data_IF_020087793998
#
_entry.id   IF_020087793998
#
_cell.length_a   1.000
_cell.length_b   1.000
_cell.length_c   1.000
_cell.angle_alpha   90.00
_cell.angle_beta   90.00
_cell.angle_gamma   90.00
#
_symmetry.space_group_name_H-M   'P 1'
#
loop_
_entity.id
_entity.type
_entity.pdbx_description
1 polymer ?
#
# COMPACT_ATOMS: atom_id res chain seq x y z
N UNK A 1 7.99 43.85 -10.30
CA UNK A 1 7.45 43.27 -9.88
C UNK A 1 8.21 42.04 -8.65
N UNK A 2 7.71 42.09 -7.76
CA UNK A 2 8.45 41.14 -6.91
C UNK A 2 7.92 39.60 -7.58
N UNK A 3 9.31 39.35 -8.08
CA UNK A 3 8.45 37.21 -8.91
C UNK A 3 8.46 36.51 -7.53
N UNK A 4 7.44 36.44 -7.48
CA UNK A 4 7.01 35.36 -5.96
C UNK A 4 6.94 33.80 -6.51
N UNK A 5 7.72 33.12 -5.69
CA UNK A 5 8.23 31.23 -5.96
C UNK A 5 6.50 30.95 -5.95
N UNK A 6 5.23 31.59 -5.61
CA UNK A 6 4.24 31.07 -5.43
C UNK A 6 3.66 31.03 -6.89
N UNK A 7 3.04 30.06 -7.06
CA UNK A 7 2.19 30.42 -8.19
C UNK A 7 0.60 29.35 -7.91
N UNK A 8 -0.49 30.12 -7.91
CA UNK A 8 -2.12 29.46 -7.87
C UNK A 8 -2.20 29.24 -9.16
N UNK A 9 -2.68 27.60 -9.62
CA UNK A 9 -2.74 27.81 -10.81
C UNK A 9 -4.13 28.50 -11.34
N UNK A 10 -5.21 28.74 -10.28
CA UNK A 10 -6.45 29.87 -10.87
C UNK A 10 -6.55 31.26 -11.57
N UNK A 11 -4.86 31.46 -11.15
CA UNK A 11 -4.56 32.97 -11.50
C UNK A 11 -3.38 32.70 -12.37
N UNK A 12 -3.51 31.36 -13.01
CA UNK A 12 -1.79 31.64 -13.77
C UNK A 12 -2.90 32.04 -15.37
N UNK A 13 -1.62 32.98 -16.13
CA UNK A 13 -2.36 33.39 -17.34
C UNK A 13 -2.36 32.65 -18.31
N UNK A 14 -1.81 31.19 -18.56
CA UNK A 14 -2.15 30.36 -19.42
C UNK A 14 -3.05 29.39 -19.36
N UNK A 15 -3.81 28.52 -20.07
CA UNK A 15 -4.72 28.00 -19.91
C UNK A 15 -6.30 28.10 -18.75
N UNK A 16 -6.58 26.95 -18.77
CA UNK A 16 -8.07 27.00 -18.11
C UNK A 16 -7.87 25.50 -17.49
N UNK A 17 -7.55 25.86 -15.83
CA UNK A 17 -7.13 24.59 -14.77
C UNK A 17 -7.94 23.51 -14.49
N UNK A 18 -9.19 24.25 -14.98
CA UNK A 18 -10.89 23.49 -14.64
C UNK A 18 -11.06 22.11 -15.86
N UNK A 19 -10.45 23.00 -17.37
CA UNK A 19 -10.50 22.17 -18.48
C UNK A 19 -9.33 21.25 -18.77
N UNK A 20 -7.96 21.50 -18.36
CA UNK A 20 -6.85 20.88 -18.31
C UNK A 20 -5.72 21.18 -17.52
N UNK A 21 -5.81 20.92 -16.38
CA UNK A 21 -4.74 21.39 -15.26
C UNK A 21 -3.51 21.28 -15.20
N UNK A 22 -3.24 20.16 -16.64
CA UNK A 22 -1.54 19.16 -17.07
C UNK A 22 -1.06 21.06 -17.78
N UNK A 23 -1.94 21.11 -18.79
CA UNK A 23 -1.54 22.52 -19.54
C UNK A 23 -0.77 23.63 -18.37
N UNK A 24 -1.72 23.76 -17.81
CA UNK A 24 -1.25 25.12 -16.62
C UNK A 24 -0.42 24.98 -15.91
N UNK A 25 -0.27 23.53 -15.05
CA UNK A 25 0.92 23.29 -14.58
C UNK A 25 1.87 23.15 -15.07
N UNK A 26 2.38 22.78 -16.48
CA UNK A 26 3.00 22.32 -17.61
C UNK A 26 3.67 23.51 -18.00
N UNK A 27 3.32 24.69 -18.05
CA UNK A 27 3.30 25.97 -18.57
C UNK A 27 4.10 26.77 -17.19
N UNK A 28 3.19 26.58 -16.00
CA UNK A 28 4.09 27.11 -14.73
C UNK A 28 5.56 26.10 -14.78
N UNK A 29 5.78 25.21 -14.76
CA UNK A 29 6.95 24.25 -14.78
C UNK A 29 7.36 25.38 -15.87
N UNK A 30 7.18 25.10 -17.24
CA UNK A 30 8.28 26.25 -17.99
C UNK A 30 8.55 27.72 -17.79
N UNK A 31 7.83 28.24 -17.31
CA UNK A 31 8.07 29.54 -16.25
C UNK A 31 8.88 29.74 -15.36
N UNK A 32 9.30 28.74 -14.43
CA UNK A 32 10.04 28.11 -13.29
C UNK A 32 11.20 28.09 -14.06
N UNK A 33 11.23 27.26 -15.06
CA UNK A 33 13.12 26.95 -15.86
C UNK A 33 13.46 28.03 -16.44
N UNK A 34 12.41 29.14 -16.88
CA UNK A 34 12.86 30.03 -17.07
C UNK A 34 13.84 31.47 -16.38
N UNK A 35 13.12 30.76 -14.82
CA UNK A 35 13.45 32.06 -13.88
C UNK A 35 14.45 31.10 -13.09
N UNK A 36 14.69 30.11 -12.87
CA UNK A 36 15.99 29.24 -12.00
C UNK A 36 17.24 29.39 -12.93
N UNK A 37 17.43 30.66 -13.04
CA UNK A 37 19.20 30.88 -13.39
C UNK A 37 19.88 31.80 -11.88
N UNK A 38 21.17 31.24 -12.52
CA UNK A 38 22.34 31.79 -11.14
C UNK A 38 22.14 32.79 -11.38
N UNK A 39 21.45 34.28 -11.93
CA UNK A 39 21.67 35.44 -11.98
C UNK A 39 20.03 35.62 -11.76
N UNK A 40 19.16 35.19 -11.05
CA UNK A 40 17.82 35.43 -10.84
C UNK A 40 18.48 35.78 -9.10
N UNK A 41 18.56 37.46 -8.82
CA UNK A 41 18.16 37.68 -7.47
C UNK A 41 17.14 37.65 -6.98
N UNK A 42 16.16 37.54 -7.24
CA UNK A 42 14.59 37.35 -6.89
C UNK A 42 14.80 36.04 -5.85
N UNK A 43 15.26 35.09 -6.63
CA UNK A 43 15.70 34.05 -5.70
C UNK A 43 16.67 33.32 -4.93
N UNK A 44 17.47 34.75 -4.65
CA UNK A 44 18.69 34.78 -4.19
C UNK A 44 20.01 33.91 -4.63
N UNK A 45 19.72 33.24 -5.70
CA UNK A 45 19.94 32.40 -6.44
C UNK A 45 19.66 31.10 -6.28
N UNK A 46 18.79 30.67 -5.43
CA UNK A 46 18.39 29.10 -4.91
C UNK A 46 17.11 28.96 -5.78
N UNK A 47 17.03 27.46 -6.19
CA UNK A 47 15.79 27.30 -7.20
C UNK A 47 15.22 27.05 -5.63
N UNK A 48 13.83 26.71 -6.26
CA UNK A 48 12.39 26.52 -5.53
C UNK A 48 11.17 27.34 -6.17
N UNK A 49 10.09 26.38 -6.20
CA UNK A 49 9.08 27.09 -6.71
C UNK A 49 7.74 26.03 -5.63
N UNK A 50 6.71 26.51 -5.49
CA UNK A 50 5.43 26.33 -4.99
C UNK A 50 4.23 26.22 -6.21
N UNK A 51 3.77 24.97 -6.62
CA UNK A 51 2.77 25.66 -7.39
C UNK A 51 1.03 25.12 -6.68
N UNK A 52 0.34 25.82 -6.29
CA UNK A 52 -0.91 25.54 -5.60
C UNK A 52 -2.03 25.45 -6.35
N UNK A 53 -2.80 24.65 -5.96
CA UNK A 53 -4.05 23.58 -6.27
C UNK A 53 -4.93 24.17 -5.23
N UNK A 54 -5.96 25.01 -5.67
CA UNK A 54 -6.77 25.50 -4.85
C UNK A 54 -8.36 24.19 -4.50
N UNK A 55 -8.94 24.98 -4.14
CA UNK A 55 -9.97 23.86 -3.82
C UNK A 55 -10.73 23.85 -4.91
N UNK A 56 -11.32 22.53 -5.50
CA UNK A 56 -11.89 22.10 -6.49
C UNK A 56 -11.87 21.20 -7.37
N UNK A 57 -12.40 20.81 -8.21
CA UNK A 57 -12.50 19.52 -9.49
C UNK A 57 -11.60 19.63 -10.77
N UNK A 58 -10.75 19.32 -10.98
CA UNK A 58 -9.30 19.70 -12.03
C UNK A 58 -9.20 18.56 -12.87
N UNK A 59 -10.18 18.40 -14.30
CA UNK A 59 -9.76 17.97 -15.45
C UNK A 59 -8.38 17.46 -15.62
N UNK A 60 -7.45 16.76 -15.94
CA UNK A 60 -6.21 16.83 -16.33
C UNK A 60 -6.42 15.58 -17.92
N UNK A 61 -5.94 16.05 -18.99
CA UNK A 61 -6.19 15.27 -19.82
C UNK A 61 -4.42 15.52 -20.65
N UNK A 62 -3.74 16.27 -20.16
CA UNK A 62 -2.28 16.42 -20.85
C UNK A 62 -1.60 16.21 -19.49
N UNK A 63 -0.66 15.04 -19.36
CA UNK A 63 0.26 14.55 -18.33
C UNK A 63 1.01 16.28 -18.20
N UNK A 64 1.25 15.83 -16.92
CA UNK A 64 2.42 17.04 -15.98
C UNK A 64 3.55 15.74 -16.31
N UNK A 65 4.65 17.04 -17.18
CA UNK A 65 5.64 16.47 -17.31
C UNK A 65 6.72 17.22 -15.74
N UNK A 66 7.71 16.35 -15.16
CA UNK A 66 8.34 17.30 -14.41
C UNK A 66 9.88 16.61 -14.16
N UNK A 67 10.75 17.75 -14.84
CA UNK A 67 12.30 17.59 -15.05
C UNK A 67 13.24 18.63 -14.41
N UNK A 68 12.39 18.88 -13.35
CA UNK A 68 13.24 20.51 -12.07
C UNK A 68 13.33 19.71 -10.98
N UNK A 69 14.61 19.93 -9.76
CA UNK A 69 14.00 19.87 -8.47
C UNK A 69 13.56 20.98 -7.91
N UNK A 70 13.41 20.78 -6.48
CA UNK A 70 13.10 21.87 -5.40
C UNK A 70 11.56 22.14 -5.74
N UNK A 71 10.68 21.38 -6.61
CA UNK A 71 9.39 21.41 -6.65
C UNK A 71 8.40 21.42 -5.94
N UNK A 72 7.66 21.67 -5.44
CA UNK A 72 6.31 21.82 -4.48
C UNK A 72 5.18 21.89 -4.72
N UNK A 73 4.15 20.63 -5.49
CA UNK A 73 2.81 20.79 -5.90
C UNK A 73 2.34 20.30 -4.54
N UNK A 74 1.01 21.35 -4.17
CA UNK A 74 0.12 20.86 -2.86
C UNK A 74 -1.09 21.77 -3.45
N UNK A 75 -2.13 20.92 -2.54
CA UNK A 75 -3.41 21.36 -2.72
C UNK A 75 -4.21 21.82 -0.93
N UNK A 76 -5.32 21.68 -1.07
CA UNK A 76 -6.00 22.36 0.24
C UNK A 76 -6.34 20.94 0.91
N UNK A 77 -6.00 19.95 1.18
CA UNK A 77 -6.82 18.75 1.16
C UNK A 77 -7.03 17.83 -0.16
N UNK A 78 -6.75 16.68 0.58
CA UNK A 78 -6.85 15.65 -0.73
C UNK A 78 -8.35 15.34 -0.63
N UNK A 79 -9.10 15.70 -0.22
CA UNK A 79 -10.72 15.42 -0.95
C UNK A 79 -11.51 14.35 -0.71
N UNK A 80 -10.87 13.14 -0.37
CA UNK A 80 -10.94 11.94 -0.56
C UNK A 80 -12.33 11.36 0.35
N UNK A 81 -13.10 10.56 -0.34
CA UNK A 81 -14.00 9.85 0.22
C UNK A 81 -13.82 9.07 0.24
N UNK A 82 -14.26 7.73 1.36
CA UNK A 82 -14.02 6.47 1.28
C UNK A 82 -15.39 5.99 0.17
N UNK A 83 -15.40 4.76 -0.10
CA UNK A 83 -16.58 4.57 -1.13
C UNK A 83 -17.63 3.61 0.58
N UNK A 84 -17.31 3.71 1.60
CA UNK A 84 -18.44 3.44 2.11
C UNK A 84 -18.99 4.84 2.62
N UNK A 85 -18.83 6.22 2.76
CA UNK A 85 -19.33 7.31 2.89
C UNK A 85 -20.18 7.43 1.65
N UNK A 86 -19.79 7.85 0.61
CA UNK A 86 -20.22 7.73 -0.46
C UNK A 86 -21.66 7.20 -1.15
N UNK A 87 -21.87 5.65 -0.44
CA UNK A 87 -22.66 5.06 -0.81
C UNK A 87 -23.90 5.35 0.39
N UNK A 88 -23.33 5.29 1.28
CA UNK A 88 -23.97 5.75 2.61
C UNK A 88 -24.70 6.91 2.92
N UNK A 89 -24.36 8.43 2.78
CA UNK A 89 -24.58 9.48 2.78
C UNK A 89 -25.07 9.90 1.60
N UNK A 90 -26.72 10.65 1.34
CA UNK A 90 -27.15 11.10 0.37
C UNK A 90 -26.48 12.55 0.30
N UNK A 91 -26.65 13.18 -1.17
CA UNK A 91 -26.33 14.33 -1.08
C UNK A 91 -27.24 15.32 -0.53
N UNK A 92 -28.35 15.05 -0.07
CA UNK A 92 -29.31 16.30 0.70
C UNK A 92 -28.84 16.17 2.15
N UNK A 93 -28.38 15.10 2.73
CA UNK A 93 -27.83 15.09 3.86
C UNK A 93 -26.76 16.03 4.26
N UNK A 94 -25.74 16.24 3.27
CA UNK A 94 -24.33 17.18 3.05
C UNK A 94 -25.15 18.58 2.99
N UNK A 95 -26.12 18.95 1.82
CA UNK A 95 -26.82 20.60 1.89
C UNK A 95 -27.08 20.78 3.30
N UNK A 96 -27.58 19.78 4.12
CA UNK A 96 -28.27 20.51 5.18
C UNK A 96 -27.73 20.59 6.25
N UNK A 97 -26.00 20.43 5.88
CA UNK A 97 -25.48 20.39 6.99
C UNK A 97 -24.12 22.03 6.32
N UNK A 98 -24.94 22.41 5.42
CA UNK A 98 -23.98 23.63 4.77
C UNK A 98 -22.71 23.09 4.35
N UNK A 99 -22.36 21.50 4.04
CA UNK A 99 -21.01 21.12 3.59
C UNK A 99 -21.25 20.64 2.42
N UNK A 100 -20.35 20.88 1.15
CA UNK A 100 -20.16 20.82 0.03
C UNK A 100 -19.07 19.51 -0.03
N UNK A 101 -19.69 18.32 -0.40
CA UNK A 101 -19.08 17.03 -0.85
C UNK A 101 -18.89 16.40 -1.97
N UNK A 102 -17.72 16.03 -2.54
CA UNK A 102 -16.21 16.43 -1.89
C UNK A 102 -15.98 17.66 -1.68
N UNK A 103 -14.97 17.33 -0.73
CA UNK A 103 -14.32 19.02 -1.03
C UNK A 103 -12.71 18.67 -1.22
N UNK A 104 -12.27 19.68 -0.87
CA UNK A 104 -10.61 19.92 -0.96
C UNK A 104 -10.36 20.07 -2.57
N UNK A 105 -8.77 19.93 -2.79
CA UNK A 105 -8.23 19.64 -4.60
C UNK A 105 -8.26 18.39 -4.74
N UNK A 106 -8.75 17.95 -5.96
CA UNK A 106 -9.13 16.93 -6.49
C UNK A 106 -8.75 17.14 -8.08
N UNK A 107 -7.98 16.48 -8.53
CA UNK A 107 -7.47 16.37 -10.17
C UNK A 107 -7.65 14.67 -10.83
N UNK A 108 -8.60 15.13 -11.87
CA UNK A 108 -9.41 14.19 -12.11
C UNK A 108 -8.71 13.70 -13.51
N UNK A 109 -8.07 12.29 -13.46
CA UNK A 109 -7.56 11.69 -14.87
C UNK A 109 -8.28 11.99 -15.82
N UNK A 110 -8.49 11.94 -16.23
CA UNK A 110 -8.85 12.32 -18.04
C UNK A 110 -8.11 12.16 -18.84
N UNK A 111 -6.92 11.03 -18.84
CA UNK A 111 -5.64 10.91 -19.95
C UNK A 111 -6.39 9.64 -20.61
N UNK A 112 -6.20 9.48 -21.62
CA UNK A 112 -6.80 8.51 -22.56
C UNK A 112 -5.93 7.09 -22.49
N UNK A 113 -6.18 6.86 -22.20
CA UNK A 113 -4.73 5.18 -22.14
C UNK A 113 -5.15 4.35 -23.24
N UNK A 114 -4.34 3.84 -24.28
CA UNK A 114 -4.45 2.71 -25.49
C UNK A 114 -3.99 1.57 -25.33
N UNK A 115 -4.27 0.72 -25.48
CA UNK A 115 -3.04 -1.05 -25.27
C UNK A 115 -1.92 -0.84 -25.85
N UNK A 116 -0.76 -0.94 -25.16
CA UNK A 116 0.38 -0.75 -25.98
C UNK A 116 1.01 0.41 -25.80
N UNK A 117 0.56 1.65 -25.28
CA UNK A 117 1.18 2.91 -24.83
C UNK A 117 2.02 1.93 -23.41
N UNK A 118 3.23 3.09 -23.63
CA UNK A 118 4.31 3.05 -22.16
C UNK A 118 3.54 3.02 -21.00
N UNK A 119 4.05 2.29 -20.14
CA UNK A 119 3.48 1.95 -18.52
C UNK A 119 3.27 3.72 -18.02
N UNK A 120 4.25 4.75 -18.55
CA UNK A 120 3.94 5.95 -18.09
C UNK A 120 2.71 7.04 -18.68
N UNK A 121 2.39 6.66 -19.53
CA UNK A 121 1.57 6.98 -20.63
C UNK A 121 0.36 7.76 -20.16
N UNK A 122 -0.29 6.98 -19.19
CA UNK A 122 -1.25 7.12 -17.87
C UNK A 122 -0.90 7.90 -17.28
N UNK A 123 0.24 8.69 -16.72
CA UNK A 123 0.29 9.01 -15.13
C UNK A 123 0.24 10.79 -15.35
N UNK A 124 -0.97 10.94 -14.18
CA UNK A 124 -0.85 12.06 -14.23
C UNK A 124 0.52 12.99 -13.86
N UNK A 125 1.41 13.04 -13.04
CA UNK A 125 2.28 13.28 -12.65
C UNK A 125 3.89 12.68 -13.60
N UNK A 126 4.49 12.31 -14.13
CA UNK A 126 5.56 11.90 -14.90
C UNK A 126 6.74 12.67 -14.56
N UNK A 127 7.67 12.07 -14.12
CA UNK A 127 8.99 12.86 -13.38
C UNK A 127 10.20 12.14 -14.24
N UNK A 128 10.59 12.71 -15.02
CA UNK A 128 11.82 12.08 -15.42
C UNK A 128 12.69 12.70 -15.54
N UNK A 129 13.87 12.81 -15.54
CA UNK A 129 15.38 13.47 -16.46
C UNK A 129 16.48 12.63 -16.49
N UNK A 130 16.69 12.53 -17.97
CA UNK A 130 17.79 11.95 -17.98
C UNK A 130 19.36 12.49 -18.22
N UNK A 131 20.53 11.80 -17.17
CA UNK A 131 21.89 12.09 -17.08
C UNK A 131 21.45 12.59 -15.47
N UNK A 132 22.57 13.79 -14.88
CA UNK A 132 22.89 14.50 -14.17
C UNK A 132 22.99 15.83 -13.93
N UNK A 133 22.61 16.65 -13.07
CA UNK A 133 22.11 15.50 -11.58
C UNK A 133 21.08 15.15 -11.70
N UNK A 134 20.55 14.32 -10.63
CA UNK A 134 19.14 13.94 -10.40
C UNK A 134 18.34 14.66 -10.34
N UNK A 135 16.92 14.19 -10.30
CA UNK A 135 16.13 15.24 -9.80
C UNK A 135 16.18 15.28 -8.33
N UNK A 136 15.63 16.16 -7.32
CA UNK A 136 15.46 16.04 -5.91
C UNK A 136 14.85 17.01 -5.82
N UNK A 137 14.40 16.30 -4.23
CA UNK A 137 13.58 17.53 -3.51
C UNK A 137 12.08 17.81 -3.86
N UNK A 138 11.27 16.51 -5.02
CA UNK A 138 9.72 17.20 -5.25
C UNK A 138 9.36 16.87 -4.30
N UNK A 139 8.15 17.69 -4.12
CA UNK A 139 7.41 16.95 -3.14
C UNK A 139 5.80 17.35 -3.48
N UNK A 140 4.97 16.49 -3.58
CA UNK A 140 3.42 16.60 -3.58
C UNK A 140 2.32 16.55 -2.25
N UNK A 141 1.82 17.07 -2.25
CA UNK A 141 0.69 17.40 -0.85
C UNK A 141 -0.07 18.08 -0.84
N UNK A 142 -1.29 17.16 -0.13
CA UNK A 142 -2.13 17.49 0.33
C UNK A 142 -3.52 17.70 -0.77
N UNK A 143 -3.70 16.87 -1.83
CA UNK A 143 -4.50 16.46 -2.93
C UNK A 143 -5.08 15.38 -2.98
N UNK A 144 -5.96 15.46 -3.96
CA UNK A 144 -6.37 13.60 -4.50
C UNK A 144 -6.24 13.64 -6.09
N UNK A 145 -5.66 12.65 -6.33
CA UNK A 145 -5.88 12.30 -7.72
C UNK A 145 -6.40 11.04 -7.92
N UNK A 146 -7.34 11.57 -8.77
CA UNK A 146 -8.74 10.50 -8.91
C UNK A 146 -8.38 9.80 -10.09
N UNK A 147 -8.34 8.64 -10.16
CA UNK A 147 -8.55 8.03 -11.67
C UNK A 147 -10.06 7.42 -12.50
N UNK A 148 -10.89 8.21 -11.86
CA UNK A 148 -12.30 8.08 -12.71
C UNK A 148 -13.44 6.63 -12.86
N UNK A 149 -12.42 6.07 -12.83
CA UNK A 149 -12.83 4.78 -13.35
C UNK A 149 -13.77 3.54 -12.31
N UNK A 150 -14.13 3.80 -10.90
CA UNK A 150 -14.87 3.50 -10.46
C UNK A 150 -16.32 3.32 -10.82
N UNK A 151 -17.13 2.11 -11.44
CA UNK A 151 -18.43 2.31 -11.71
C UNK A 151 -19.18 1.83 -10.57
N UNK A 152 -19.80 3.37 -9.71
CA UNK A 152 -20.59 2.99 -8.66
C UNK A 152 -21.66 2.85 -8.99
N UNK A 153 -22.45 1.33 -9.26
CA UNK A 153 -23.64 1.29 -9.87
C UNK A 153 -24.79 1.67 -8.32
N UNK A 154 -24.43 1.89 -6.68
CA UNK A 154 -24.60 2.37 -5.70
C UNK A 154 -24.90 0.87 -5.41
N UNK A 155 -24.94 -0.20 -5.44
CA UNK A 155 -24.81 -1.55 -4.67
C UNK A 155 -23.67 -2.01 -4.44
N UNK A 156 -22.14 -1.35 -4.95
CA UNK A 156 -20.96 -1.82 -4.08
C UNK A 156 -20.84 -2.96 -5.79
N UNK A 157 -20.99 -3.25 -6.33
CA UNK A 157 -21.02 -4.18 -8.06
C UNK A 157 -19.97 -3.23 -8.39
N UNK A 158 -18.69 -3.29 -8.32
CA UNK A 158 -17.96 -3.36 -9.19
C UNK A 158 -17.36 -4.09 -10.14
N UNK A 159 -17.09 -3.94 -11.44
CA UNK A 159 -17.08 -4.67 -12.61
C UNK A 159 -15.26 -4.78 -12.53
N UNK A 160 -14.96 -6.46 -11.49
CA UNK A 160 -13.59 -6.23 -11.28
C UNK A 160 -12.56 -6.22 -12.32
N UNK A 161 -13.17 -6.77 -13.49
CA UNK A 161 -12.75 -6.99 -14.74
C UNK A 161 -12.18 -5.74 -15.09
N UNK A 162 -12.69 -4.53 -15.19
CA UNK A 162 -12.51 -3.36 -16.05
C UNK A 162 -12.13 -2.17 -14.50
N UNK A 163 -13.01 -2.04 -13.52
CA UNK A 163 -12.60 -1.41 -12.79
C UNK A 163 -11.24 -1.08 -12.45
N UNK A 164 -10.12 -1.69 -12.38
CA UNK A 164 -8.82 -1.16 -11.76
C UNK A 164 -7.53 -1.69 -12.71
N UNK A 165 -7.65 -1.66 -14.35
CA UNK A 165 -7.00 -1.84 -15.14
C UNK A 165 -7.54 -1.06 -16.09
N UNK A 166 -7.10 0.12 -15.85
CA UNK A 166 -7.30 1.33 -16.73
C UNK A 166 -6.20 2.10 -17.33
N UNK A 167 -5.49 1.74 -17.00
CA UNK A 167 -3.81 2.35 -17.34
C UNK A 167 -3.19 3.39 -16.71
N UNK A 168 -3.87 4.10 -15.87
CA UNK A 168 -4.03 5.12 -15.17
C UNK A 168 -2.73 5.06 -14.24
N UNK A 169 -2.03 5.67 -14.11
CA UNK A 169 -0.77 5.82 -12.90
C UNK A 169 -1.05 7.24 -11.87
N UNK A 170 -1.47 7.64 -10.69
CA UNK A 170 -1.19 8.86 -10.25
C UNK A 170 0.04 9.51 -9.92
N UNK A 171 1.35 8.92 -9.84
CA UNK A 171 2.91 9.55 -9.99
C UNK A 171 3.12 8.40 -10.36
N UNK A 172 4.29 8.72 -11.23
CA UNK A 172 5.20 8.07 -11.99
C UNK A 172 6.92 8.47 -11.90
N UNK A 173 7.99 8.23 -10.88
CA UNK A 173 9.10 8.55 -11.21
C UNK A 173 9.67 7.76 -11.62
N UNK A 174 10.37 7.94 -13.09
CA UNK A 174 11.35 6.96 -13.75
C UNK A 174 12.51 7.67 -13.63
N UNK A 175 13.29 6.25 -13.31
CA UNK A 175 14.64 6.47 -13.28
C UNK A 175 15.46 7.10 -12.33
N UNK A 176 16.36 6.67 -11.28
CA UNK A 176 17.50 7.11 -10.72
C UNK A 176 17.03 8.89 -9.71
N UNK A 177 15.86 9.04 -9.37
CA UNK A 177 15.99 10.44 -8.43
C UNK A 177 15.92 10.37 -7.25
N UNK A 178 15.77 11.80 -6.06
CA UNK A 178 15.66 11.03 -4.87
C UNK A 178 15.19 12.25 -4.07
N UNK A 179 15.17 12.10 -2.66
CA UNK A 179 14.96 12.79 -2.24
C UNK A 179 13.19 13.35 -1.78
N UNK A 180 12.19 12.41 -3.12
CA UNK A 180 10.88 12.99 -2.70
C UNK A 180 10.42 12.74 -1.59
N UNK A 181 9.08 14.10 -1.43
CA UNK A 181 8.19 13.78 -0.41
C UNK A 181 6.62 13.55 -0.93
N UNK A 182 6.21 12.61 -0.42
CA UNK A 182 4.84 12.29 -0.96
C UNK A 182 3.41 11.83 0.30
N UNK A 183 2.83 13.49 0.74
CA UNK A 183 2.38 13.78 2.18
C UNK A 183 1.16 14.12 1.92
N UNK A 184 0.01 13.21 2.79
CA UNK A 184 -1.34 14.14 2.95
C UNK A 184 -2.16 13.84 1.86
N UNK A 185 -1.62 13.02 0.44
CA UNK A 185 -1.93 12.63 -0.67
C UNK A 185 -3.54 11.83 -0.89
N UNK A 186 -4.54 11.96 -1.44
CA UNK A 186 -5.36 11.03 -1.83
C UNK A 186 -5.33 10.22 -3.03
N UNK A 187 -5.15 8.67 -3.38
CA UNK A 187 -5.16 8.27 -4.55
C UNK A 187 -6.46 7.48 -4.37
N UNK A 188 -7.19 7.55 -5.61
CA UNK A 188 -8.44 6.78 -5.85
C UNK A 188 -8.43 6.51 -7.22
N UNK A 189 -8.90 5.13 -7.49
CA UNK A 189 -9.66 4.49 -8.41
C UNK A 189 -8.19 4.56 -10.16
N UNK A 190 -6.87 4.36 -9.58
CA UNK A 190 -6.25 3.98 -10.03
C UNK A 190 -5.38 2.61 -10.27
N UNK A 191 -5.12 2.39 -11.76
CA UNK A 191 -4.43 1.28 -12.12
C UNK A 191 -3.16 0.90 -10.59
N UNK A 192 -2.49 2.14 -11.13
CA UNK A 192 -1.25 2.36 -10.52
C UNK A 192 -1.32 3.24 -9.19
N UNK A 193 -1.41 3.62 -7.93
CA UNK A 193 -1.03 4.66 -7.20
C UNK A 193 -0.25 5.74 -7.42
N UNK A 194 0.99 4.77 -6.78
CA UNK A 194 2.62 5.65 -6.90
C UNK A 194 3.23 4.32 -7.53
N UNK A 195 3.99 4.70 -8.50
CA UNK A 195 5.20 3.59 -9.25
C UNK A 195 6.62 4.67 -9.44
N UNK A 196 7.37 4.06 -9.03
CA UNK A 196 9.32 4.59 -8.87
C UNK A 196 10.19 3.62 -9.22
N UNK A 197 10.98 3.83 -9.83
CA UNK A 197 11.98 3.22 -10.25
C UNK A 197 13.36 3.87 -9.87
N UNK A 198 14.40 2.99 -9.27
CA UNK A 198 15.63 3.00 -8.72
C UNK A 198 15.86 4.15 -8.19
N UNK A 199 14.41 4.38 -7.41
CA UNK A 199 14.55 5.88 -6.94
C UNK A 199 15.15 5.54 -4.91
N UNK A 200 15.61 6.86 -4.43
CA UNK A 200 16.25 6.75 -3.37
C UNK A 200 15.79 7.71 -2.94
N UNK A 201 16.12 7.65 -0.93
CA UNK A 201 15.52 8.66 0.00
C UNK A 201 13.98 9.23 0.11
N UNK A 202 13.36 8.39 -0.48
CA UNK A 202 11.90 8.79 -0.28
C UNK A 202 11.25 9.08 0.84
N UNK A 203 10.08 9.18 1.35
CA UNK A 203 9.29 9.73 2.52
C UNK A 203 7.51 9.66 1.67
N UNK A 204 7.11 8.30 1.54
CA UNK A 204 5.55 8.30 1.67
C UNK A 204 4.99 8.11 2.74
N UNK A 205 4.34 9.31 3.06
CA UNK A 205 3.72 9.67 4.56
C UNK A 205 2.14 10.17 4.47
N UNK A 206 1.62 9.23 5.44
CA UNK A 206 0.57 10.25 5.82
C UNK A 206 -0.69 10.44 4.74
N UNK A 207 -0.88 9.39 3.89
CA UNK A 207 -1.54 9.48 2.39
C UNK A 207 -2.67 8.32 2.90
N UNK A 208 -4.08 8.87 1.84
CA UNK A 208 -4.83 8.05 2.03
C UNK A 208 -4.80 7.37 0.83
N UNK A 209 -4.58 6.19 0.21
CA UNK A 209 -5.08 5.57 -0.96
C UNK A 209 -5.76 4.08 -0.88
N UNK A 210 -6.56 4.37 -1.79
CA UNK A 210 -7.94 3.65 -1.47
C UNK A 210 -8.24 2.88 -3.37
N UNK A 211 -8.59 1.81 -3.19
CA UNK A 211 -9.21 1.58 -4.56
C UNK A 211 -8.53 1.29 -5.61
N UNK A 212 -7.10 1.39 -5.70
CA UNK A 212 -5.97 1.02 -6.79
C UNK A 212 -5.54 -0.65 -7.04
N UNK A 213 -5.69 -0.30 -8.10
CA UNK A 213 -5.26 -1.74 -8.56
C UNK A 213 -3.55 -2.42 -8.00
N UNK A 214 -3.00 -1.00 -7.84
CA UNK A 214 -1.58 -1.82 -7.14
C UNK A 214 -1.58 -0.45 -6.19
N UNK A 215 -1.20 0.11 -5.21
CA UNK A 215 -0.82 1.24 -4.45
C UNK A 215 0.19 1.58 -4.11
N UNK A 216 1.09 1.31 -3.94
CA UNK A 216 2.72 1.61 -3.80
C UNK A 216 3.69 0.47 -4.54
N UNK A 217 4.13 0.95 -5.09
CA UNK A 217 5.48 0.36 -6.36
C UNK A 217 7.00 0.86 -5.68
N UNK A 218 7.65 0.13 -5.35
CA UNK A 218 8.90 0.46 -5.95
C UNK A 218 10.06 -0.31 -6.09
N UNK A 219 10.03 -0.02 -7.70
CA UNK A 219 10.44 -1.19 -8.60
C UNK A 219 12.12 -0.34 -8.89
N UNK A 220 12.89 -1.20 -8.96
CA UNK A 220 14.20 -1.55 -9.16
C UNK A 220 15.14 -1.22 -8.06
N UNK A 221 16.77 -0.83 -8.60
CA UNK A 221 17.63 -0.96 -7.45
C UNK A 221 16.98 0.51 -6.51
N UNK A 222 17.00 0.95 -5.33
CA UNK A 222 16.64 1.94 -4.74
C UNK A 222 17.20 1.73 -3.23
N UNK A 223 17.52 2.62 -2.39
CA UNK A 223 17.61 2.72 -0.90
C UNK A 223 16.93 4.08 -0.18
N UNK A 224 16.96 3.44 1.26
CA UNK A 224 16.80 4.43 2.52
C UNK A 224 15.38 5.10 2.07
N UNK A 225 14.53 4.48 1.50
CA UNK A 225 12.95 4.95 1.46
C UNK A 225 12.54 4.73 3.33
N UNK A 226 11.22 5.87 2.82
CA UNK A 226 10.02 4.93 4.06
C UNK A 226 8.72 5.15 3.88
N UNK A 227 8.17 4.32 4.33
CA UNK A 227 6.57 3.69 3.68
C UNK A 227 5.83 4.06 5.34
N UNK A 228 5.21 5.23 5.37
CA UNK A 228 5.09 5.45 6.91
C UNK A 228 3.58 6.02 7.19
N UNK A 229 2.81 5.66 8.16
CA UNK A 229 1.27 6.27 8.85
C UNK A 229 0.79 6.28 7.52
N UNK A 230 0.02 5.25 6.77
CA UNK A 230 -0.41 5.57 5.60
C UNK A 230 -1.58 5.05 5.55
N UNK A 231 -3.06 4.94 5.62
CA UNK A 231 -3.97 4.65 5.02
C UNK A 231 -4.13 3.75 4.11
N UNK A 232 -4.19 2.49 3.51
CA UNK A 232 -4.23 1.83 2.08
C UNK A 232 -5.36 1.15 2.49
N UNK A 233 -6.79 1.45 1.33
CA UNK A 233 -7.34 0.70 1.50
C UNK A 233 -8.09 -0.36 0.36
N UNK A 234 -6.98 -0.75 -0.29
CA UNK A 234 -7.44 -1.96 -0.89
C UNK A 234 -5.92 -1.82 -2.29
N UNK A 235 -5.35 -3.05 -2.67
CA UNK A 235 -4.43 -3.32 -3.60
C UNK A 235 -5.89 -4.42 -4.55
N UNK A 236 -6.37 -4.14 -5.18
CA UNK A 236 -7.43 -4.93 -5.79
C UNK A 236 -6.70 -5.93 -6.33
N UNK A 237 -6.15 -5.84 -7.65
CA UNK A 237 -5.33 -6.99 -8.50
C UNK A 237 -3.68 -6.86 -7.75
N UNK A 238 -3.26 -6.26 -7.31
CA UNK A 238 -2.13 -6.29 -7.08
C UNK A 238 -1.33 -6.25 -5.90
N UNK A 239 -0.89 -5.16 -5.32
CA UNK A 239 -0.32 -5.19 -4.09
C UNK A 239 -0.33 -3.90 -3.38
N UNK A 240 -0.64 -3.59 -1.99
CA UNK A 240 -0.57 -2.32 -1.17
C UNK A 240 0.79 -1.82 -0.89
N UNK A 241 1.58 -2.85 -0.90
CA UNK A 241 3.24 -2.14 -0.91
C UNK A 241 3.80 -3.21 -1.38
N UNK A 242 4.65 -3.27 -2.74
CA UNK A 242 5.65 -4.01 -3.64
C UNK A 242 7.00 -2.93 -3.66
N UNK A 243 8.11 -3.78 -3.34
CA UNK A 243 9.45 -3.06 -2.91
C UNK A 243 10.09 -4.34 -3.86
N UNK A 244 10.96 -3.90 -4.51
CA UNK A 244 11.65 -5.31 -5.30
C UNK A 244 13.25 -4.31 -5.68
N UNK A 245 14.37 -5.54 -5.21
CA UNK A 245 15.81 -4.82 -5.49
C UNK A 245 16.28 -4.30 -4.42
N UNK A 246 15.22 -3.56 -2.75
CA UNK A 246 15.44 -2.33 -2.00
C UNK A 246 16.36 -2.63 -1.31
N UNK A 247 16.93 -1.43 -0.92
CA UNK A 247 17.99 -1.59 0.34
C UNK A 247 16.88 -0.34 1.85
N UNK A 248 17.83 -1.28 2.74
CA UNK A 248 17.18 -0.31 3.83
C UNK A 248 16.33 0.40 4.06
N UNK A 249 14.93 -0.39 3.64
CA UNK A 249 13.83 0.50 3.60
C UNK A 249 12.69 0.40 4.89
N UNK A 250 11.72 1.39 5.37
CA UNK A 250 10.87 1.02 6.52
C UNK A 250 10.16 1.61 5.83
N UNK A 251 9.00 0.40 6.72
CA UNK A 251 7.55 -0.02 6.41
C UNK A 251 7.08 0.14 7.79
N UNK A 252 6.33 1.30 8.56
CA UNK A 252 5.57 1.44 9.66
C UNK A 252 4.48 1.86 9.98
N UNK A 253 4.01 1.29 11.16
CA UNK A 253 2.64 2.75 11.10
C UNK A 253 1.62 2.50 10.10
N UNK A 254 1.62 1.93 9.58
CA UNK A 254 0.53 1.89 7.99
C UNK A 254 -0.52 1.08 8.59
N UNK A 255 -1.95 1.21 8.64
CA UNK A 255 -3.01 0.61 8.57
C UNK A 255 -3.47 -0.21 6.97
N UNK A 256 -2.98 -1.36 6.93
CA UNK A 256 -3.58 -1.82 5.25
C UNK A 256 -4.26 -2.91 5.39
N UNK A 257 -5.66 -2.84 4.43
CA UNK A 257 -6.70 -3.59 3.55
C UNK A 257 -6.39 -3.65 2.85
N UNK A 258 -5.79 -5.09 1.65
CA UNK A 258 -5.73 -5.26 0.98
C UNK A 258 -6.70 -6.35 0.40
N UNK A 259 -7.36 -6.45 -1.00
CA UNK A 259 -8.42 -7.42 -1.87
C UNK A 259 -8.11 -8.04 -2.63
N UNK A 260 -6.10 -8.34 -2.81
CA UNK A 260 -6.14 -8.75 -3.84
C UNK A 260 -4.44 -9.50 -3.46
N UNK A 261 -3.35 -9.66 -4.50
CA UNK A 261 -2.31 -10.50 -4.22
C UNK A 261 -1.20 -10.39 -3.13
N UNK A 262 -1.23 -9.15 -2.56
CA UNK A 262 -0.32 -9.27 -0.92
C UNK A 262 -0.65 -8.19 -0.80
N UNK A 263 -0.52 -7.90 0.91
CA UNK A 263 -0.53 -6.58 1.62
C UNK A 263 0.81 -5.66 1.42
N UNK A 264 1.82 -6.63 1.71
CA UNK A 264 2.99 -6.17 1.77
C UNK A 264 4.11 -7.50 0.76
N UNK A 265 4.69 -7.12 0.08
CA UNK A 265 5.30 -8.02 -1.12
C UNK A 265 6.86 -7.48 -1.62
N UNK A 266 8.04 -8.38 -0.89
CA UNK A 266 8.88 -7.79 -0.76
C UNK A 266 9.99 -8.22 -1.54
N UNK A 267 10.37 -8.10 -2.97
CA UNK A 267 11.35 -8.69 -3.76
C UNK A 267 13.09 -8.61 -3.31
N UNK A 268 13.88 -9.57 -3.61
CA UNK A 268 15.23 -9.07 -3.42
C UNK A 268 15.06 -7.64 -2.54
N UNK A 269 14.32 -7.60 -1.93
CA UNK A 269 14.99 -6.66 -0.52
C UNK A 269 15.97 -6.59 0.58
N UNK A 270 16.63 -6.31 1.04
CA UNK A 270 17.28 -6.36 1.89
C UNK A 270 17.41 -5.11 3.28
N UNK A 271 18.07 -5.00 4.49
CA UNK A 271 18.29 -4.66 5.64
C UNK A 271 17.21 -3.81 5.80
N UNK A 272 15.91 -4.20 5.95
CA UNK A 272 14.75 -3.69 5.98
C UNK A 272 14.10 -3.69 6.85
N UNK A 273 12.95 -3.05 7.57
CA UNK A 273 12.28 -3.26 8.59
C UNK A 273 10.72 -2.56 8.70
N UNK A 274 9.62 -3.89 8.30
CA UNK A 274 8.53 -3.75 8.16
C UNK A 274 8.06 -3.86 10.16
N UNK A 275 7.56 -2.73 10.28
CA UNK A 275 7.06 -3.04 11.96
C UNK A 275 5.81 -1.94 12.32
N UNK A 276 5.28 -2.35 13.49
CA UNK A 276 3.90 -1.31 13.80
C UNK A 276 2.67 -1.58 12.78
N UNK A 277 3.05 -1.57 11.90
CA UNK A 277 1.74 -2.22 10.55
C UNK A 277 0.39 -3.12 11.16
N UNK A 278 -0.34 -2.43 10.91
CA UNK A 278 -1.79 -3.74 11.00
C UNK A 278 -2.08 -3.64 9.38
N UNK A 279 -2.05 -4.86 9.44
CA UNK A 279 -2.42 -5.65 7.59
C UNK A 279 -4.03 -6.82 8.22
N UNK A 280 -4.57 -6.19 7.67
CA UNK A 280 -6.00 -7.18 7.07
C UNK A 280 -5.99 -7.54 5.90
N UNK A 281 -6.51 -8.66 6.07
CA UNK A 281 -6.60 -9.82 4.31
C UNK A 281 -7.74 -10.83 4.59
N UNK A 282 -8.20 -11.15 3.53
CA UNK A 282 -8.89 -12.27 3.39
C UNK A 282 -8.04 -13.48 3.03
N UNK A 283 -6.80 -12.98 2.53
CA UNK A 283 -6.30 -14.03 2.00
C UNK A 283 -4.98 -14.39 2.40
N UNK A 284 -4.23 -15.91 1.77
CA UNK A 284 -2.82 -15.82 2.33
C UNK A 284 -2.18 -15.20 1.44
N UNK A 285 -0.63 -14.93 1.60
CA UNK A 285 0.12 -13.62 1.04
C UNK A 285 0.45 -12.59 1.82
N UNK A 286 -0.26 -12.52 2.97
CA UNK A 286 -0.07 -10.87 3.48
C UNK A 286 1.11 -10.49 3.74
N UNK A 287 2.24 -11.21 3.92
CA UNK A 287 3.99 -10.97 3.99
C UNK A 287 4.31 -11.71 2.66
N UNK A 288 4.80 -11.26 1.79
CA UNK A 288 5.87 -11.80 1.03
C UNK A 288 7.19 -11.57 0.76
N UNK A 289 8.60 -12.53 1.48
CA UNK A 289 9.85 -12.10 1.12
C UNK A 289 9.79 -13.37 0.18
N UNK A 290 10.63 -12.51 -1.08
CA UNK A 290 11.00 -13.49 -2.14
C UNK A 290 12.21 -13.08 -2.80
N UNK A 291 13.02 -13.88 -3.73
CA UNK A 291 14.03 -14.10 -4.59
C UNK A 291 15.19 -12.97 -4.07
N UNK A 292 15.22 -14.17 -2.88
CA UNK A 292 17.24 -13.99 -2.22
C UNK A 292 16.28 -12.33 -1.15
N UNK A 293 15.43 -12.02 -0.71
CA UNK A 293 14.67 -10.74 0.40
C UNK A 293 15.72 -11.29 1.78
N UNK A 294 16.88 -10.60 2.10
CA UNK A 294 17.58 -11.00 3.29
C UNK A 294 18.19 -9.77 4.44
N UNK A 295 18.29 -10.27 5.85
CA UNK A 295 18.49 -9.34 6.58
C UNK A 295 17.44 -7.94 6.76
N UNK A 296 16.41 -8.76 6.57
CA UNK A 296 14.57 -7.64 6.91
C UNK A 296 14.22 -8.52 8.40
N UNK A 297 13.96 -7.07 9.05
CA UNK A 297 13.36 -7.13 10.46
C UNK A 297 11.66 -7.53 10.43
N UNK A 298 10.71 -7.99 10.04
CA UNK A 298 9.46 -8.00 10.78
C UNK A 298 8.91 -8.47 11.81
N UNK A 299 8.70 -6.92 12.86
CA UNK A 299 8.25 -6.83 14.12
C UNK A 299 6.92 -6.16 14.64
N UNK A 300 6.48 -6.60 15.56
CA UNK A 300 5.82 -5.59 16.27
C UNK A 300 4.30 -5.29 15.57
N UNK A 301 4.42 -6.24 14.50
CA UNK A 301 3.10 -6.12 13.18
C UNK A 301 1.76 -6.92 13.71
N UNK A 302 1.01 -6.57 13.48
CA UNK A 302 -0.56 -6.86 13.15
C UNK A 302 -1.37 -7.98 12.41
N UNK A 303 -1.08 -8.90 12.15
CA UNK A 303 -1.38 -9.36 11.04
C UNK A 303 -3.18 -9.72 11.87
N UNK A 304 -3.79 -9.63 10.76
CA UNK A 304 -5.38 -10.06 10.76
C UNK A 304 -5.93 -10.86 9.26
N UNK A 305 -6.15 -12.06 9.53
CA UNK A 305 -6.93 -12.49 8.43
C UNK A 305 -8.40 -12.91 8.77
N UNK A 306 -9.29 -12.23 7.83
CA UNK A 306 -10.72 -12.63 8.04
C UNK A 306 -11.33 -13.61 7.16
N UNK A 307 -12.25 -14.18 6.80
CA UNK A 307 -12.65 -15.39 5.76
C UNK A 307 -14.02 -14.76 4.77
N UNK A 308 -14.58 -14.18 5.77
CA UNK A 308 -15.62 -13.40 4.86
C UNK A 308 -15.51 -11.92 4.12
N UNK A 309 -15.55 -12.07 2.93
CA UNK A 309 -15.64 -10.65 2.56
C UNK A 309 -16.43 -9.94 2.63
N UNK A 310 -16.66 -8.23 2.50
CA UNK A 310 -17.28 -7.55 3.21
C UNK A 310 -18.17 -6.91 2.62
N UNK A 311 -19.30 -7.41 2.91
CA UNK A 311 -20.86 -7.19 1.55
C UNK A 311 -20.71 -5.61 1.74
N UNK A 312 -20.82 -5.02 0.25
CA UNK A 312 -21.38 -5.72 -1.06
C UNK A 312 -19.85 -5.53 -1.62
N UNK A 313 -18.82 -5.57 -1.22
CA UNK A 313 -17.54 -5.52 -1.92
C UNK A 313 -17.01 -6.68 -2.68
N UNK A 314 -16.70 -6.82 -3.48
CA UNK A 314 -16.09 -7.89 -4.11
C UNK A 314 -14.76 -7.97 -3.79
N UNK A 315 -14.25 -9.36 -3.70
CA UNK A 315 -12.75 -9.38 -2.86
C UNK A 315 -12.20 -10.57 -4.19
N UNK A 316 -11.26 -9.82 -4.36
CA UNK A 316 -10.34 -11.00 -5.62
C UNK A 316 -9.09 -11.93 -4.82
N UNK A 317 -9.88 -13.54 -5.25
CA UNK A 317 -8.97 -14.56 -4.97
C UNK A 317 -7.44 -14.05 -5.86
N UNK A 318 -6.56 -14.46 -4.67
CA UNK A 318 -5.47 -13.86 -5.40
C UNK A 318 -4.38 -15.29 -5.42
N UNK A 319 -5.73 -16.19 -6.08
CA UNK A 319 -5.24 -17.78 -6.12
C UNK A 319 -4.24 -18.59 -5.30
N UNK A 320 -3.98 -18.23 -4.30
CA UNK A 320 -3.19 -19.15 -3.50
C UNK A 320 -3.84 -19.68 -2.67
N UNK A 321 -3.46 -20.98 -2.36
CA UNK A 321 -3.86 -21.91 -1.25
C UNK A 321 -3.70 -21.27 0.02
N UNK A 322 -4.40 -22.21 1.33
CA UNK A 322 -4.31 -21.98 2.66
C UNK A 322 -2.58 -22.72 2.82
N UNK A 323 -1.97 -23.24 1.81
CA UNK A 323 -1.13 -23.60 2.54
C UNK A 323 0.25 -23.19 2.00
N UNK A 324 0.06 -22.03 1.52
CA UNK A 324 1.25 -21.01 0.72
C UNK A 324 1.89 -20.22 2.16
N UNK A 325 0.99 -20.35 3.15
CA UNK A 325 1.27 -19.88 3.97
C UNK A 325 1.05 -18.36 4.25
N UNK A 326 0.13 -17.82 5.23
CA UNK A 326 -0.21 -16.13 5.50
C UNK A 326 0.74 -15.19 5.61
N UNK A 327 2.21 -15.79 5.90
CA UNK A 327 2.99 -15.18 5.84
C UNK A 327 4.32 -15.67 5.19
N UNK A 328 5.13 -15.78 3.93
CA UNK A 328 5.70 -16.31 3.00
C UNK A 328 6.84 -16.13 3.07
N UNK A 329 7.95 -17.00 3.81
CA UNK A 329 9.57 -16.35 3.41
C UNK A 329 10.57 -17.57 2.44
N UNK A 330 10.96 -16.86 1.37
CA UNK A 330 12.07 -16.89 0.64
C UNK A 330 13.18 -16.37 0.88
N UNK A 331 14.21 -16.60 1.52
CA UNK A 331 15.01 -15.64 2.03
C UNK A 331 15.95 -16.00 3.13
N UNK A 332 16.88 -15.17 3.67
CA UNK A 332 17.84 -15.46 4.40
C UNK A 332 18.13 -14.79 5.09
N UNK A 333 18.08 -15.05 6.69
CA UNK A 333 18.68 -14.36 7.75
C UNK A 333 17.57 -13.25 7.92
N UNK A 334 16.59 -13.22 7.92
CA UNK A 334 15.69 -12.64 8.15
C UNK A 334 15.00 -12.78 9.47
N UNK A 335 14.32 -11.97 9.97
CA UNK A 335 13.77 -12.08 11.70
C UNK A 335 12.16 -11.56 11.72
N UNK A 336 11.23 -12.68 12.40
CA UNK A 336 10.26 -12.40 12.31
C UNK A 336 10.02 -12.49 13.98
N UNK A 337 9.62 -11.30 14.72
CA UNK A 337 9.65 -10.87 15.92
C UNK A 337 8.34 -10.44 16.65
N UNK A 338 7.85 -11.29 17.67
CA UNK A 338 7.14 -10.55 18.24
C UNK A 338 5.85 -10.06 17.71
N UNK A 339 5.24 -10.31 16.60
CA UNK A 339 3.92 -9.94 16.05
C UNK A 339 3.28 -10.30 16.53
N UNK A 340 1.93 -9.78 16.53
CA UNK A 340 0.59 -10.20 16.56
C UNK A 340 -0.55 -11.45 15.44
N UNK A 341 -0.34 -12.48 15.04
CA UNK A 341 -1.15 -12.76 13.85
C UNK A 341 -2.54 -13.79 14.38
N UNK A 342 -3.54 -13.01 14.10
CA UNK A 342 -4.98 -13.81 14.16
C UNK A 342 -5.08 -14.08 12.51
N UNK A 343 -5.77 -15.34 12.64
CA UNK A 343 -6.10 -16.29 11.85
C UNK A 343 -7.61 -16.57 12.10
N UNK A 344 -8.52 -16.63 11.08
CA UNK A 344 -9.56 -17.28 11.12
C UNK A 344 -9.35 -18.70 9.87
N UNK A 345 -9.91 -19.47 10.42
CA UNK A 345 -9.96 -20.92 10.21
C UNK A 345 -11.32 -21.51 9.49
N UNK A 346 -11.71 -21.62 8.34
CA UNK A 346 -12.71 -22.40 8.29
C UNK A 346 -13.00 -23.89 7.49
N UNK A 347 -12.66 -24.54 8.97
CA UNK A 347 -12.54 -25.98 8.91
C UNK A 347 -13.50 -26.73 7.69
N UNK A 348 -14.49 -26.34 7.96
CA UNK A 348 -15.78 -27.05 6.83
C UNK A 348 -15.64 -26.91 5.25
N UNK A 349 -14.77 -25.88 4.77
CA UNK A 349 -14.11 -25.39 3.85
C UNK A 349 -13.01 -26.24 2.88
N UNK A 350 -11.82 -25.94 4.30
CA UNK A 350 -10.29 -26.65 3.69
C UNK A 350 -10.64 -28.11 3.71
N UNK A 351 -11.38 -28.60 5.21
CA UNK A 351 -11.11 -30.49 5.29
C UNK A 351 -11.37 -31.27 4.18
N UNK A 352 -12.44 -30.92 3.72
CA UNK A 352 -13.00 -31.65 2.19
C UNK A 352 -11.92 -31.25 0.69
N UNK A 353 -11.11 -30.40 1.02
CA UNK A 353 -9.99 -30.29 0.11
C UNK A 353 -8.42 -30.66 0.51
N UNK A 354 -8.47 -31.14 1.53
CA UNK A 354 -7.31 -31.70 2.35
C UNK A 354 -6.37 -30.48 2.74
N UNK A 355 -6.56 -29.66 2.24
CA UNK A 355 -5.63 -28.45 2.64
C UNK A 355 -5.52 -28.45 4.11
N UNK A 356 -3.86 -27.96 4.56
CA UNK A 356 -3.43 -27.42 5.76
C UNK A 356 -3.25 -26.24 6.13
N UNK A 357 -3.94 -24.96 6.42
CA UNK A 357 -3.55 -23.86 7.28
C UNK A 357 -2.29 -23.80 7.56
N UNK A 358 -1.41 -22.27 6.66
CA UNK A 358 0.08 -22.60 6.62
C UNK A 358 -0.50 -20.68 7.86
N UNK A 359 0.35 -20.52 8.89
CA UNK A 359 0.49 -19.11 9.44
C UNK A 359 1.59 -18.90 8.40
N UNK A 360 3.15 -19.61 8.67
CA UNK A 360 3.53 -19.23 8.58
C UNK A 360 4.87 -19.91 7.88
N UNK A 361 4.96 -19.90 6.70
CA UNK A 361 6.13 -20.66 5.44
C UNK A 361 7.15 -20.15 5.17
N UNK A 362 8.64 -20.89 5.57
CA UNK A 362 9.74 -20.92 5.71
C UNK A 362 10.23 -21.89 4.36
N UNK A 363 10.02 -21.35 2.98
CA UNK A 363 10.30 -21.57 2.01
C UNK A 363 11.52 -22.17 1.20
N UNK A 364 12.62 -21.32 1.77
CA UNK A 364 14.02 -21.34 1.12
C UNK A 364 14.74 -20.48 2.13
N UNK A 365 16.10 -20.73 1.95
CA UNK A 365 16.86 -19.62 2.59
C UNK A 365 17.43 -20.30 3.96
N UNK A 366 18.12 -19.30 4.63
CA UNK A 366 19.24 -19.94 5.84
C UNK A 366 19.30 -19.32 7.40
N UNK A 367 19.18 -19.48 8.36
CA UNK A 367 19.50 -18.24 9.30
C UNK A 367 18.39 -17.16 9.61
N UNK A 368 16.99 -17.45 9.45
CA UNK A 368 16.15 -17.15 9.49
C UNK A 368 15.53 -17.08 11.17
N UNK A 369 15.49 -16.20 11.72
CA UNK A 369 15.07 -16.23 13.00
C UNK A 369 13.15 -15.91 13.51
N UNK A 370 12.72 -17.05 14.02
CA UNK A 370 11.40 -16.90 14.29
C UNK A 370 10.53 -17.44 16.06
N UNK A 371 10.66 -16.31 16.48
CA UNK A 371 10.45 -16.14 17.94
C UNK A 371 9.07 -15.10 18.15
N UNK A 372 8.83 -15.43 19.13
CA UNK A 372 7.87 -14.51 20.38
C UNK A 372 6.84 -13.93 19.14
N UNK A 373 6.20 -14.54 18.30
CA UNK A 373 5.13 -14.41 17.26
C UNK A 373 3.72 -15.08 18.48
N UNK A 374 2.96 -13.75 18.97
CA UNK A 374 1.56 -14.57 19.12
C UNK A 374 0.44 -14.84 18.27
N UNK A 375 0.39 -16.39 18.29
CA UNK A 375 -0.72 -16.96 16.90
C UNK A 375 -1.41 -17.38 17.63
N UNK A 376 -2.94 -16.53 16.96
CA UNK A 376 -4.49 -16.90 17.71
C UNK A 376 -4.90 -17.30 16.86
N UNK A 377 -5.60 -18.32 16.93
CA UNK A 377 -6.50 -19.14 15.81
C UNK A 377 -7.92 -19.12 16.41
N UNK A 378 -8.80 -18.82 15.25
CA UNK A 378 -10.30 -18.59 15.60
C UNK A 378 -10.46 -19.52 14.34
N UNK A 379 -12.13 -20.22 14.55
CA UNK A 379 -12.76 -20.92 13.56
C UNK A 379 -14.57 -19.84 14.02
N UNK A 380 -14.83 -20.04 12.76
CA UNK A 380 -16.19 -19.57 13.00
C UNK A 380 -17.23 -20.66 13.38
N UNK A 381 -18.26 -20.27 14.27
CA UNK A 381 -19.17 -21.25 14.68
C UNK A 381 -20.18 -20.21 13.70
N UNK A 382 -21.09 -21.37 13.23
CA UNK A 382 -22.31 -20.86 12.50
C UNK A 382 -23.40 -20.66 13.91
N UNK A 383 -23.37 -19.73 14.06
CA UNK A 383 -24.53 -18.84 15.02
C UNK A 383 -25.58 -18.36 14.16
N UNK A 384 -26.53 -19.09 13.87
CA UNK A 384 -28.20 -19.03 13.39
C UNK A 384 -28.10 -17.51 12.87
N UNK A 385 -27.74 -17.58 11.46
CA UNK A 385 -28.18 -16.35 10.87
C UNK A 385 -28.98 -15.35 11.83
N UNK A 386 -28.57 -14.61 12.48
CA UNK A 386 -29.65 -13.38 13.06
C UNK A 386 -29.33 -12.26 11.78
N UNK A 387 -30.75 -12.23 11.16
CA UNK A 387 -30.25 -10.76 9.70
C UNK A 387 -30.68 -9.89 10.73
N UNK A 388 -29.33 -8.89 10.36
CA UNK A 388 -28.88 -7.76 11.24
C UNK A 388 -30.09 -6.95 10.78
N UNK A 389 -30.81 -5.67 11.17
CA UNK A 389 -31.83 -4.82 10.86
C UNK A 389 -31.03 -4.03 9.97
N UNK A 390 -31.83 -3.80 8.65
CA UNK A 390 -31.42 -2.77 7.60
C UNK A 390 -30.32 -1.50 8.10
N UNK A 391 -30.93 -1.05 9.32
CA UNK A 391 -29.89 -0.08 9.62
C UNK A 391 -28.52 -0.40 10.41
N UNK A 392 -28.32 -1.63 10.97
CA UNK A 392 -27.00 -2.04 11.57
C UNK A 392 -26.45 -2.22 10.81
N UNK A 393 -26.42 -2.66 9.19
CA UNK A 393 -25.98 -3.49 8.56
C UNK A 393 -24.35 -2.87 7.78
N UNK A 394 -24.45 -1.58 8.12
CA UNK A 394 -22.57 -1.07 7.77
C UNK A 394 -22.15 -1.25 9.03
N UNK A 395 -22.28 -1.27 10.40
CA UNK A 395 -21.24 -1.03 11.49
C UNK A 395 -21.78 -3.12 11.82
N UNK A 396 -22.83 -3.82 11.36
CA UNK A 396 -22.66 -4.77 11.97
C UNK A 396 -22.27 -5.78 11.35
N UNK A 397 -21.97 -5.96 10.34
CA UNK A 397 -20.55 -6.50 9.49
C UNK A 397 -19.42 -6.86 9.92
N UNK A 398 -19.19 -5.90 11.66
CA UNK A 398 -17.86 -6.21 12.29
C UNK A 398 -18.63 -7.28 13.39
N UNK A 399 -19.23 -7.36 13.65
CA UNK A 399 -19.68 -8.13 15.15
C UNK A 399 -19.99 -9.38 15.16
N UNK A 400 -20.72 -9.96 14.16
CA UNK A 400 -21.99 -11.01 13.96
C UNK A 400 -21.45 -12.34 13.83
N UNK A 401 -19.82 -12.30 13.50
CA UNK A 401 -19.30 -14.04 13.60
C UNK A 401 -18.90 -14.07 14.90
N UNK A 402 -19.82 -14.65 16.00
CA UNK A 402 -19.03 -15.47 16.72
C UNK A 402 -17.62 -16.31 17.12
N UNK A 403 -16.33 -15.57 16.61
CA UNK A 403 -15.36 -16.28 16.91
C UNK A 403 -14.89 -17.17 17.90
N UNK A 404 -14.51 -18.20 17.99
CA UNK A 404 -14.42 -18.94 18.59
C UNK A 404 -12.71 -19.51 19.03
N UNK A 405 -12.04 -18.76 19.33
CA UNK A 405 -10.59 -19.60 20.00
C UNK A 405 -10.21 -21.03 19.93
N UNK A 406 -9.79 -21.34 19.00
CA UNK A 406 -9.41 -22.87 19.40
C UNK A 406 -7.78 -23.35 18.84
N UNK A 407 -7.16 -24.56 19.53
CA UNK A 407 -5.72 -24.78 19.10
C UNK A 407 -5.55 -24.76 17.77
N UNK A 408 -4.83 -24.56 17.58
CA UNK A 408 -3.97 -24.85 15.71
C UNK A 408 -4.27 -26.06 15.49
N UNK A 409 -3.70 -27.51 16.34
CA UNK A 409 -3.92 -28.68 15.74
C UNK A 409 -5.24 -29.32 15.96
N UNK A 410 -6.45 -28.38 16.46
CA UNK A 410 -7.70 -29.08 16.64
C UNK A 410 -8.20 -28.03 15.21
N UNK A 411 -7.56 -27.67 14.49
CA UNK A 411 -7.91 -26.63 13.27
C UNK A 411 -7.41 -27.38 12.26
N UNK A 412 -6.11 -28.59 12.46
CA UNK A 412 -5.20 -29.09 11.65
C UNK A 412 -4.84 -27.97 10.81
N UNK A 413 -3.95 -26.98 11.48
CA UNK A 413 -3.21 -25.66 11.12
C UNK A 413 -1.43 -25.86 11.44
N UNK A 414 -0.76 -25.31 10.73
CA UNK A 414 0.17 -25.49 10.99
C UNK A 414 1.03 -23.89 11.22
N UNK A 415 1.16 -23.55 12.56
CA UNK A 415 1.84 -22.25 12.69
C UNK A 415 3.09 -22.35 12.06
N UNK A 416 4.43 -23.20 12.16
CA UNK A 416 5.38 -22.66 11.22
C UNK A 416 5.87 -23.88 10.39
N UNK A 417 5.83 -23.69 8.84
CA UNK A 417 5.94 -25.22 8.60
C UNK A 417 7.85 -24.45 7.49
N UNK A 418 8.05 -25.10 7.45
CA UNK A 418 9.71 -25.43 6.69
C UNK A 418 10.09 -26.26 5.77
N UNK A 419 10.36 -25.87 4.77
CA UNK A 419 10.70 -26.96 3.71
C UNK A 419 11.98 -27.12 3.45
N UNK A 420 12.01 -28.12 2.61
CA UNK A 420 13.66 -29.23 2.51
C UNK A 420 14.75 -28.39 2.54
N UNK A 421 14.46 -26.82 1.42
CA UNK A 421 14.99 -25.92 0.82
C UNK A 421 15.77 -25.08 2.09
N UNK A 422 15.27 -25.23 2.94
CA UNK A 422 14.92 -24.05 3.98
C UNK A 422 15.96 -24.65 5.81
N UNK A 423 17.25 -24.23 5.62
CA UNK A 423 18.06 -24.89 6.53
C UNK A 423 18.95 -24.06 7.62
N UNK A 424 19.22 -24.23 8.71
CA UNK A 424 19.85 -23.30 9.98
C UNK A 424 19.30 -22.38 10.11
N UNK A 425 17.64 -22.30 10.47
CA UNK A 425 17.12 -21.36 10.95
C UNK A 425 16.78 -22.31 12.03
N UNK A 426 16.78 -20.56 12.84
CA UNK A 426 16.31 -20.55 14.78
C UNK A 426 14.63 -20.71 15.17
N UNK A 427 13.44 -21.73 15.45
CA UNK A 427 12.37 -21.50 15.34
C UNK A 427 12.44 -21.70 16.94
N UNK A 428 12.11 -20.49 17.57
CA UNK A 428 11.52 -20.34 19.47
C UNK A 428 9.74 -20.55 19.21
N UNK A 429 9.57 -20.63 20.41
CA UNK A 429 8.25 -20.96 20.41
C UNK A 429 7.32 -19.56 20.06
N UNK A 430 6.54 -19.86 19.08
CA UNK A 430 5.83 -18.63 18.99
C UNK A 430 4.42 -17.98 19.57
N UNK A 431 4.59 -18.29 20.62
CA UNK A 431 3.58 -17.81 21.72
C UNK A 431 2.05 -18.91 21.55
N UNK A 432 1.95 -19.49 20.84
CA UNK A 432 0.72 -19.98 20.19
C UNK A 432 0.63 -21.26 21.60
N UNK A 433 -0.96 -21.39 22.10
CA UNK A 433 -1.28 -22.51 22.82
C UNK A 433 -0.52 -24.04 22.95
N UNK A 434 -0.23 -24.48 21.40
CA UNK A 434 0.30 -25.03 20.84
C UNK A 434 1.80 -25.28 20.86
N UNK A 435 2.41 -25.86 21.08
CA UNK A 435 4.08 -26.20 21.09
C UNK A 435 4.61 -26.23 19.80
N UNK A 436 5.21 -25.12 19.37
CA UNK A 436 5.97 -25.15 17.62
C UNK A 436 6.06 -26.70 17.24
N UNK A 437 5.28 -27.05 16.24
CA UNK A 437 5.49 -27.91 15.93
C UNK A 437 7.48 -28.32 14.89
N UNK A 438 8.55 -27.82 15.44
CA UNK A 438 9.48 -27.88 14.83
C UNK A 438 9.55 -29.10 13.95
N UNK A 439 9.54 -28.91 12.54
CA UNK A 439 9.73 -29.91 10.92
C UNK A 439 11.56 -30.39 11.62
N UNK A 440 11.64 -31.67 11.17
CA UNK A 440 13.13 -32.32 11.57
C UNK A 440 13.98 -31.13 10.99
N UNK A 441 13.93 -30.76 9.70
CA UNK A 441 14.82 -29.99 8.91
C UNK A 441 15.12 -28.88 9.56
N UNK A 442 14.74 -28.13 10.95
CA UNK A 442 15.14 -26.87 11.57
C UNK A 442 16.13 -27.48 12.52
N UNK A 443 17.10 -27.47 12.27
CA UNK A 443 18.47 -27.19 13.36
C UNK A 443 17.68 -26.59 14.99
N UNK A 444 17.32 -27.37 15.98
CA UNK A 444 16.70 -27.19 17.38
C UNK A 444 18.02 -26.28 17.90
N UNK A 445 17.51 -25.15 18.30
CA UNK A 445 18.78 -23.88 19.71
C UNK A 445 18.81 -25.29 20.71
N UNK A 446 20.21 -25.28 20.66
CA UNK A 446 20.71 -25.80 21.68
C UNK A 446 21.13 -24.78 22.58
N UNK A 447 20.52 -24.83 24.02
CA UNK A 447 20.99 -23.17 24.96
C UNK A 447 22.62 -24.10 25.13
N UNK A 448 23.04 -23.51 24.90
CA UNK A 448 24.40 -23.64 25.51
C UNK A 448 24.35 -23.31 27.37
N UNK A 449 24.38 -24.58 28.01
CA UNK A 449 24.41 -24.03 29.55
C UNK A 449 24.98 -22.65 29.63
N UNK A 450 24.70 -21.76 30.77
CA UNK A 450 25.36 -21.14 30.91
C UNK A 450 26.31 -21.48 31.96
N UNK A 451 28.00 -21.07 31.86
CA UNK A 451 28.78 -22.03 32.91
C UNK A 451 28.66 -20.84 34.34
N UNK A 452 28.37 -21.88 35.34
CA UNK A 452 28.11 -21.16 36.33
C UNK A 452 26.68 -21.21 36.83
N UNK A 453 25.85 -22.09 36.94
CA UNK A 453 24.81 -22.79 37.53
C UNK A 453 24.62 -24.20 38.19
N UNK A 454 25.80 -24.37 38.94
CA UNK A 454 25.70 -25.81 39.93
C UNK A 454 24.86 -25.24 41.09
#
# INVERSE_FOLDING_TARGET
MTHNNYYDVTQWHIGNPYKDIGEVINSIILDIKKRQTATDVNNGGKPGAVIYIPPGDYHLKTQVFIDISYLKIMGAGHGFVSSSIRFNTPAVEWAYLHDVWPGGSRILVDICVHPGDEEHAGAAFYVKRSGAPRISSVAFENFCIDGLHFIDDGLGNNDPENSYINGKTGIYIASAQDAFRITGMGFIYLEHGLTTYNSDAMAIHNNFIAECGNCIELRGAGQASKITDNLIGAGYKGYSIYAQNFGGLLISGNNIFPRGASSVHLSGVVRSTVTGNRLHSFYPGMLVLENNSAENLIAANHFFRDREPWPPMQTYDNGLDDAYGLLHINGSHNSLIANHISETIDIQYLKPLGIKPVIIRLVSGKGNYIANNHIVATTETSAAQAQPSEEDACFAAQVSALLTTARLKELDAVAVQVEKESAQNTILDSGSDDRVLMDRAVNAFRATPVPGTM
#
